data_IF_989097891191
#
_entry.id   IF_989097891191
#
_cell.length_a   1.000
_cell.length_b   1.000
_cell.length_c   1.000
_cell.angle_alpha   90.00
_cell.angle_beta   90.00
_cell.angle_gamma   90.00
#
_symmetry.space_group_name_H-M   'P 1'
#
loop_
_entity.id
_entity.type
_entity.pdbx_description
1 polymer ?
#
# COMPACT_ATOMS: atom_id res chain seq x y z
N UNK A 1 -31.72 53.69 1.60
CA UNK A 1 -30.78 53.33 2.06
C UNK A 1 -28.89 53.75 1.53
N UNK A 2 -27.98 54.27 1.85
CA UNK A 2 -26.85 54.65 1.25
C UNK A 2 -26.57 53.55 0.83
N UNK A 3 -26.41 53.69 -0.96
CA UNK A 3 -25.59 52.20 -1.52
C UNK A 3 -24.57 51.72 -0.98
N UNK A 4 -23.13 52.55 -0.52
CA UNK A 4 -22.32 52.26 0.36
C UNK A 4 -22.42 51.08 1.68
N UNK A 5 -23.40 51.00 2.48
CA UNK A 5 -23.53 50.45 3.30
C UNK A 5 -24.39 48.73 2.97
N UNK A 6 -24.91 48.81 2.00
CA UNK A 6 -25.05 47.41 1.09
C UNK A 6 -24.01 46.32 0.32
N UNK A 7 -22.95 47.60 0.00
CA UNK A 7 -21.60 47.00 -0.25
C UNK A 7 -20.87 46.78 0.22
N UNK A 8 -20.99 46.86 1.61
CA UNK A 8 -19.91 46.65 2.83
C UNK A 8 -20.75 45.40 3.79
N UNK A 9 -21.99 45.40 3.69
CA UNK A 9 -22.64 43.97 4.08
C UNK A 9 -22.85 42.60 3.50
N UNK A 10 -22.41 43.44 2.07
CA UNK A 10 -22.78 42.13 0.98
C UNK A 10 -21.16 41.04 0.87
N UNK A 11 -19.85 42.51 1.34
CA UNK A 11 -18.41 41.84 1.66
C UNK A 11 -18.48 41.40 2.59
N UNK A 12 -19.17 41.21 4.03
CA UNK A 12 -18.76 41.04 5.06
C UNK A 12 -19.84 39.80 5.46
N UNK A 13 -21.03 39.31 4.69
CA UNK A 13 -21.31 38.51 4.46
C UNK A 13 -20.51 37.05 3.89
N UNK A 14 -20.11 37.61 2.29
CA UNK A 14 -19.02 36.71 2.06
C UNK A 14 -17.66 36.35 2.50
N UNK A 15 -17.70 37.41 3.49
CA UNK A 15 -16.02 36.92 3.98
C UNK A 15 -16.86 36.09 5.78
N UNK A 16 -17.68 36.14 6.14
CA UNK A 16 -18.05 35.57 7.20
C UNK A 16 -18.37 34.12 6.76
N UNK A 17 -18.97 34.00 5.23
CA UNK A 17 -19.43 32.41 5.47
C UNK A 17 -18.03 31.78 4.68
N UNK A 18 -17.23 32.47 3.94
CA UNK A 18 -15.70 31.80 3.66
C UNK A 18 -15.20 31.27 4.93
N UNK A 19 -14.73 32.20 5.96
CA UNK A 19 -14.51 31.61 7.08
C UNK A 19 -15.27 30.82 7.36
N UNK A 20 -16.07 30.67 7.57
CA UNK A 20 -16.89 29.90 8.49
C UNK A 20 -16.58 28.19 7.49
N UNK A 21 -16.83 28.21 6.22
CA UNK A 21 -16.42 27.49 5.58
C UNK A 21 -14.79 26.84 5.70
N UNK A 22 -13.99 27.57 5.59
CA UNK A 22 -12.61 27.06 6.37
C UNK A 22 -12.57 26.31 7.37
N UNK A 23 -13.17 27.07 8.70
CA UNK A 23 -13.12 26.73 9.46
C UNK A 23 -13.70 25.11 9.95
N UNK A 24 -14.99 24.79 8.92
CA UNK A 24 -15.56 23.35 8.81
C UNK A 24 -14.64 22.39 8.18
N UNK A 25 -14.42 22.92 6.97
CA UNK A 25 -13.20 22.15 6.71
C UNK A 25 -12.06 21.85 7.07
N UNK A 26 -11.40 22.75 7.97
CA UNK A 26 -10.41 22.31 8.64
C UNK A 26 -11.01 21.51 10.22
N UNK A 27 -12.05 21.67 10.83
CA UNK A 27 -12.02 20.43 11.51
C UNK A 27 -13.04 19.23 11.04
N UNK A 28 -13.33 19.21 9.80
CA UNK A 28 -13.47 17.83 9.10
C UNK A 28 -12.16 16.91 8.50
N UNK A 29 -10.99 17.85 8.23
CA UNK A 29 -9.82 17.33 8.39
C UNK A 29 -8.55 17.02 9.31
N UNK A 30 -8.75 17.62 9.92
CA UNK A 30 -8.59 16.85 11.62
C UNK A 30 -9.37 15.79 12.32
N UNK A 31 -10.61 15.22 11.91
CA UNK A 31 -11.48 14.04 12.31
C UNK A 31 -11.00 12.82 11.08
N UNK A 32 -10.84 13.35 9.98
CA UNK A 32 -9.95 12.39 8.80
C UNK A 32 -8.75 11.95 9.46
N UNK A 33 -8.03 13.10 10.15
CA UNK A 33 -6.85 12.66 10.10
C UNK A 33 -6.86 11.68 11.41
N UNK A 34 -7.32 11.71 12.02
CA UNK A 34 -8.03 11.27 13.66
C UNK A 34 -8.30 9.65 13.02
N UNK A 35 -9.07 9.47 12.31
CA UNK A 35 -9.42 8.29 11.64
C UNK A 35 -8.57 7.44 10.90
N UNK A 36 -7.60 8.21 10.05
CA UNK A 36 -6.50 7.12 9.65
C UNK A 36 -5.39 7.27 11.07
N UNK A 37 -5.00 7.81 11.48
CA UNK A 37 -4.15 7.74 12.74
C UNK A 37 -4.65 6.45 13.27
N UNK A 38 -5.91 6.25 13.78
CA UNK A 38 -6.12 5.17 14.22
C UNK A 38 -6.58 3.53 13.52
N UNK A 39 -6.99 4.17 12.20
CA UNK A 39 -6.58 2.68 11.25
C UNK A 39 -5.05 1.72 11.05
N UNK A 40 -4.35 3.20 11.43
CA UNK A 40 -2.48 2.61 11.28
C UNK A 40 -1.99 1.85 12.49
N UNK A 41 -2.77 2.49 13.49
CA UNK A 41 -2.74 2.17 14.91
C UNK A 41 -3.34 0.44 15.09
N UNK A 42 -4.33 0.50 14.29
CA UNK A 42 -5.11 -1.17 14.40
C UNK A 42 -4.50 -1.93 13.17
N UNK A 43 -3.93 -1.55 12.05
CA UNK A 43 -3.58 -2.19 10.94
C UNK A 43 -2.06 -3.77 11.57
N UNK A 44 -1.89 -2.86 13.18
CA UNK A 44 -0.61 -4.16 13.41
C UNK A 44 0.43 -3.50 13.02
N UNK A 45 1.62 -3.35 13.93
CA UNK A 45 2.90 -3.03 13.77
C UNK A 45 3.74 -3.87 12.23
N UNK A 46 4.73 -2.66 12.03
CA UNK A 46 5.56 -3.43 10.77
C UNK A 46 5.97 -4.86 11.23
N UNK A 47 5.74 -5.69 10.33
CA UNK A 47 5.79 -7.08 10.31
C UNK A 47 6.81 -8.00 9.39
N UNK A 48 7.41 -8.70 9.45
CA UNK A 48 8.50 -9.65 8.22
C UNK A 48 7.97 -10.66 8.42
N UNK A 49 7.72 -11.60 7.33
CA UNK A 49 7.07 -12.67 6.69
C UNK A 49 8.29 -13.68 5.48
N UNK A 50 8.42 -14.53 6.01
CA UNK A 50 9.64 -15.09 4.62
C UNK A 50 8.43 -16.55 4.25
N UNK A 51 8.55 -16.24 2.89
CA UNK A 51 7.14 -17.12 2.42
C UNK A 51 7.83 -17.42 1.22
N UNK A 52 7.11 -19.05 0.55
CA UNK A 52 8.18 -19.50 -0.65
C UNK A 52 6.86 -19.32 -1.48
N UNK A 53 7.23 -19.37 -2.83
CA UNK A 53 5.83 -19.08 -3.88
C UNK A 53 6.91 -19.69 -5.68
N UNK A 54 5.90 -19.23 -5.87
CA UNK A 54 6.11 -19.29 -7.53
C UNK A 54 6.21 -17.68 -8.40
N UNK A 55 7.21 -17.58 -9.58
CA UNK A 55 7.00 -15.97 -10.14
C UNK A 55 5.58 -16.25 -11.54
N UNK A 56 5.08 -15.70 -11.09
CA UNK A 56 3.57 -15.75 -12.40
C UNK A 56 3.84 -14.44 -13.48
N UNK A 57 4.27 -13.40 -12.86
CA UNK A 57 4.71 -12.31 -13.83
C UNK A 57 5.48 -11.62 -13.18
N UNK A 58 6.36 -10.60 -13.92
CA UNK A 58 6.95 -9.23 -13.40
C UNK A 58 6.46 -8.12 -14.30
N UNK A 59 5.91 -7.05 -13.31
CA UNK A 59 5.38 -6.02 -14.50
C UNK A 59 6.56 -4.85 -13.82
N UNK A 60 7.47 -4.42 -14.12
CA UNK A 60 8.50 -3.34 -13.64
C UNK A 60 8.52 -1.95 -13.97
N UNK A 61 7.58 -1.55 -14.87
CA UNK A 61 7.19 -0.44 -14.97
C UNK A 61 5.84 0.13 -14.20
N UNK A 62 5.63 -0.57 -12.77
CA UNK A 62 4.51 -0.40 -11.89
C UNK A 62 4.91 -0.88 -10.91
N UNK A 63 6.62 -1.78 -10.77
CA UNK A 63 6.45 -2.16 -9.89
C UNK A 63 6.35 -3.22 -9.12
N UNK A 64 5.66 -3.63 -9.52
CA UNK A 64 5.25 -5.43 -8.80
C UNK A 64 5.19 -6.82 -9.34
N UNK A 65 5.63 -7.76 -8.64
CA UNK A 65 5.49 -9.02 -9.33
C UNK A 65 4.37 -9.88 -8.75
N UNK A 66 4.25 -10.39 -9.98
CA UNK A 66 2.82 -11.55 -8.91
C UNK A 66 3.47 -13.08 -8.86
N UNK A 67 2.70 -13.36 -7.52
CA UNK A 67 3.15 -14.45 -7.13
C UNK A 67 1.79 -15.49 -6.54
N UNK A 68 2.48 -16.61 -6.76
CA UNK A 68 1.45 -17.67 -6.21
C UNK A 68 2.19 -18.00 -4.99
N UNK A 69 1.83 -17.32 -3.67
CA UNK A 69 2.58 -17.63 -2.81
C UNK A 69 1.82 -18.76 -1.58
N UNK A 70 2.61 -19.21 -0.91
CA UNK A 70 2.64 -20.46 -0.19
C UNK A 70 1.63 -20.03 1.45
N UNK A 71 1.18 -20.18 2.37
CA UNK A 71 0.79 -19.57 3.67
C UNK A 71 1.38 -18.45 3.96
N UNK A 72 0.86 -17.63 4.54
CA UNK A 72 1.43 -16.18 5.26
C UNK A 72 0.76 -16.17 6.62
N UNK A 73 1.38 -16.95 7.30
CA UNK A 73 0.82 -17.26 8.66
C UNK A 73 0.37 -16.08 9.43
N UNK A 74 -1.35 -15.87 9.57
CA UNK A 74 -1.13 -14.75 10.71
C UNK A 74 -1.85 -13.60 9.41
N UNK A 75 -1.54 -13.58 8.14
CA UNK A 75 -1.66 -12.65 7.31
C UNK A 75 -2.94 -12.69 6.18
N UNK A 76 -2.50 -13.86 5.42
CA UNK A 76 -3.18 -14.73 4.22
C UNK A 76 -2.71 -15.93 3.71
N UNK A 77 -3.77 -16.83 3.13
CA UNK A 77 -4.07 -18.13 3.01
C UNK A 77 -3.18 -18.41 1.34
N UNK A 78 -2.48 -19.35 0.75
CA UNK A 78 -1.86 -19.51 -0.23
C UNK A 78 -2.99 -19.08 -1.27
N UNK A 79 -2.63 -18.17 -2.11
CA UNK A 79 -3.32 -17.31 -3.39
C UNK A 79 -2.20 -17.13 -4.30
N UNK A 80 -2.86 -16.37 -5.68
CA UNK A 80 -1.86 -15.75 -6.66
C UNK A 80 -2.41 -14.40 -6.61
N UNK A 81 -0.98 -13.42 -6.54
CA UNK A 81 -1.73 -12.14 -6.09
C UNK A 81 -0.27 -11.17 -6.84
N UNK A 82 -0.43 -9.99 -6.84
CA UNK A 82 0.38 -8.55 -7.06
C UNK A 82 1.12 -8.35 -6.14
N UNK A 83 2.14 -8.08 -5.52
CA UNK A 83 3.18 -7.76 -4.62
C UNK A 83 3.75 -6.33 -5.34
N UNK A 84 3.80 -5.52 -4.24
CA UNK A 84 4.74 -4.33 -4.82
C UNK A 84 6.36 -4.40 -3.96
N UNK A 85 7.57 -4.35 -5.10
CA UNK A 85 8.89 -4.33 -4.97
C UNK A 85 9.26 -2.94 -3.70
N UNK A 86 10.24 -3.72 -2.97
CA UNK A 86 10.70 -2.69 -3.01
C UNK A 86 11.71 -1.77 -3.38
N UNK A 87 12.04 -2.11 -4.48
CA UNK A 87 13.00 -1.52 -5.59
C UNK A 87 12.96 -2.70 -6.97
N UNK A 88 12.78 -1.88 -8.19
CA UNK A 88 12.96 -2.87 -9.48
C UNK A 88 14.22 -4.00 -9.22
N UNK A 89 15.35 -3.71 -8.90
CA UNK A 89 16.16 -4.51 -8.21
C UNK A 89 15.93 -5.85 -7.99
N UNK A 90 15.02 -5.97 -7.05
CA UNK A 90 14.71 -7.24 -6.74
C UNK A 90 14.10 -7.97 -7.71
N UNK A 91 13.71 -7.85 -8.53
CA UNK A 91 13.08 -8.77 -9.87
C UNK A 91 14.35 -9.27 -10.87
N UNK A 92 15.41 -8.29 -10.86
CA UNK A 92 16.18 -8.28 -11.59
C UNK A 92 16.62 -9.84 -12.27
N UNK A 93 16.97 -10.79 -10.87
CA UNK A 93 17.29 -12.21 -11.02
C UNK A 93 16.38 -13.08 -11.18
N UNK A 94 14.99 -12.83 -10.81
CA UNK A 94 14.01 -14.01 -11.25
C UNK A 94 13.05 -13.85 -12.38
N UNK A 95 12.90 -14.93 -12.97
CA UNK A 95 12.31 -14.85 -14.15
C UNK A 95 10.57 -15.98 -14.12
N UNK A 96 9.88 -15.25 -14.80
CA UNK A 96 8.40 -16.49 -14.45
C UNK A 96 8.43 -17.94 -14.43
N UNK A 97 8.10 -18.13 -13.84
CA UNK A 97 8.24 -19.88 -13.50
C UNK A 97 9.18 -20.34 -12.35
N UNK A 98 9.91 -19.47 -12.31
CA UNK A 98 11.06 -20.05 -10.98
C UNK A 98 10.25 -20.06 -9.61
N UNK A 99 10.78 -20.89 -8.88
CA UNK A 99 10.32 -21.10 -7.98
C UNK A 99 10.82 -20.41 -6.40
N UNK A 100 10.83 -19.57 -5.67
CA UNK A 100 11.18 -18.02 -4.70
C UNK A 100 11.23 -18.13 -3.82
N UNK A 101 11.75 -17.72 -2.62
CA UNK A 101 11.55 -17.15 -0.98
C UNK A 101 11.78 -15.68 -1.37
N UNK A 102 11.02 -15.29 -0.54
CA UNK A 102 10.85 -13.64 -0.52
C UNK A 102 10.40 -13.65 0.76
N UNK A 103 10.63 -12.38 0.91
CA UNK A 103 10.77 -11.45 1.90
C UNK A 103 9.66 -10.21 1.92
N UNK A 104 7.91 -10.68 3.02
CA UNK A 104 7.59 -9.62 3.02
C UNK A 104 7.65 -8.64 4.30
N UNK A 105 7.79 -7.49 4.13
CA UNK A 105 7.41 -6.23 5.29
C UNK A 105 6.79 -5.29 4.92
N UNK A 106 6.38 -5.13 6.25
CA UNK A 106 5.23 -4.03 6.25
C UNK A 106 4.03 -4.11 7.32
N UNK A 107 2.96 -3.08 7.20
CA UNK A 107 1.85 -3.74 7.93
C UNK A 107 0.46 -3.93 7.21
N UNK A 108 -0.06 -5.07 7.46
CA UNK A 108 -1.56 -5.28 6.41
C UNK A 108 -1.99 -3.94 6.33
N UNK A 109 -2.96 -3.89 5.23
CA UNK A 109 -2.91 -4.69 3.87
C UNK A 109 -1.67 -3.96 3.02
N UNK A 110 -0.38 -3.22 3.19
CA UNK A 110 0.36 -2.44 2.74
C UNK A 110 1.51 -3.79 3.43
N UNK A 111 2.43 -4.20 2.21
CA UNK A 111 2.89 -4.98 2.35
C UNK A 111 4.17 -4.67 0.96
N UNK A 112 5.18 -5.10 1.07
CA UNK A 112 6.23 -4.74 0.15
C UNK A 112 7.48 -5.77 0.09
N UNK A 113 7.47 -6.96 -0.79
CA UNK A 113 8.67 -7.29 -1.33
C UNK A 113 9.85 -6.43 -0.92
N UNK A 114 10.78 -7.00 -0.07
CA UNK A 114 12.20 -6.76 0.24
C UNK A 114 13.54 -7.13 -0.02
N UNK A 115 12.98 -8.39 -0.34
CA UNK A 115 14.68 -9.71 -0.45
C UNK A 115 13.46 -10.71 -1.45
N UNK A 116 13.73 -11.49 -2.57
CA UNK A 116 13.64 -12.74 -3.00
C UNK A 116 14.92 -13.08 -4.00
N UNK A 117 14.70 -14.64 -2.93
CA UNK A 117 15.95 -15.42 -3.90
C UNK A 117 15.24 -16.70 -4.18
N UNK A 118 16.01 -17.12 -5.21
CA UNK A 118 15.25 -18.47 -6.00
C UNK A 118 15.62 -19.28 -5.13
N UNK A 119 14.83 -20.54 -4.66
CA UNK A 119 15.21 -21.67 -4.14
C UNK A 119 14.83 -22.62 -5.38
N UNK A 120 16.51 -23.54 -5.38
CA UNK A 120 16.65 -23.96 -6.69
C UNK A 120 15.90 -24.90 -7.05
N UNK A 121 15.27 -25.19 -8.47
CA UNK A 121 14.71 -25.76 -9.17
C UNK A 121 13.98 -27.48 -8.53
N UNK A 122 12.51 -27.39 -8.52
CA UNK A 122 12.25 -28.72 -8.41
C UNK A 122 12.13 -29.99 -9.68
N UNK A 123 13.55 -29.59 -10.26
CA UNK A 123 14.10 -30.58 -11.64
C UNK A 123 15.06 -31.07 -11.71
N UNK A 124 14.98 -31.99 -9.97
CA UNK A 124 16.42 -32.67 -9.53
C UNK A 124 16.15 -33.95 -8.90
N UNK A 125 14.48 -34.41 -9.06
CA UNK A 125 14.32 -35.61 -9.24
C UNK A 125 14.57 -36.77 -9.93
N UNK A 126 15.85 -37.13 -9.82
CA UNK A 126 16.38 -38.65 -10.44
C UNK A 126 15.50 -39.23 -11.03
N UNK A 127 15.96 -39.53 -12.44
CA UNK A 127 15.57 -40.55 -12.97
C UNK A 127 16.50 -42.03 -12.37
N UNK A 128 15.21 -43.06 -11.61
CA UNK A 128 16.00 -44.26 -11.43
C UNK A 128 14.86 -45.33 -12.18
#
# INVERSE_FOLDING_TARGET
MRLWKVALLLNLAIIVTGAWGWVQWGRHVERLRGEVAEARASAGGEREWRVAGVVRAILPEVGVVILSHEEITGFMPPMTMGFRTASPKITEGVSVGDAVRFTLRGAPPNVLVTAIDKTGSPSGRERK
#
